data_IF_280117395810
#
_entry.id   IF_280117395810
#
_cell.length_a   1.000
_cell.length_b   1.000
_cell.length_c   1.000
_cell.angle_alpha   90.00
_cell.angle_beta   90.00
_cell.angle_gamma   90.00
#
_symmetry.space_group_name_H-M   'P 1'
#
loop_
_entity.id
_entity.type
_entity.pdbx_description
1 polymer ?
#
# COMPACT_ATOMS: atom_id res chain seq x y z
N UNK A 1 -3.09 3.57 -24.67
CA UNK A 1 -2.11 2.74 -23.35
C UNK A 1 -1.47 2.45 -24.05
N UNK A 2 0.10 2.49 -23.86
CA UNK A 2 1.09 1.87 -24.30
C UNK A 2 1.26 0.60 -23.97
N UNK A 3 1.98 -0.51 -24.79
CA UNK A 3 2.61 -1.84 -24.54
C UNK A 3 2.63 -1.86 -23.24
N UNK A 4 3.57 -1.15 -22.86
CA UNK A 4 4.43 -1.59 -21.49
C UNK A 4 3.45 -1.56 -20.50
N UNK A 5 2.45 -0.60 -20.11
CA UNK A 5 1.35 -0.68 -19.11
C UNK A 5 0.63 -1.93 -19.19
N UNK A 6 0.25 -2.82 -20.25
CA UNK A 6 0.15 -4.01 -20.35
C UNK A 6 0.53 -4.68 -20.04
N UNK A 7 1.92 -4.55 -20.20
CA UNK A 7 2.67 -5.91 -19.73
C UNK A 7 2.86 -5.52 -18.45
N UNK A 8 2.58 -4.72 -17.61
CA UNK A 8 2.83 -4.23 -16.21
C UNK A 8 1.60 -5.21 -15.49
N UNK A 9 0.63 -4.69 -15.93
CA UNK A 9 -0.73 -4.97 -15.72
C UNK A 9 -1.09 -6.71 -15.46
N UNK A 10 -0.56 -7.26 -16.86
CA UNK A 10 -0.32 -8.44 -16.88
C UNK A 10 0.44 -8.94 -15.55
N UNK A 11 1.34 -8.57 -15.34
CA UNK A 11 2.73 -9.41 -14.34
C UNK A 11 1.92 -8.88 -13.01
N UNK A 12 1.51 -7.92 -13.09
CA UNK A 12 0.36 -7.67 -11.48
C UNK A 12 -0.69 -8.56 -11.28
N UNK A 13 -1.20 -8.81 -12.02
CA UNK A 13 -2.08 -9.69 -12.57
C UNK A 13 -1.81 -11.44 -11.67
N UNK A 14 -0.92 -11.63 -12.50
CA UNK A 14 0.15 -13.24 -12.12
C UNK A 14 0.21 -12.85 -10.71
N UNK A 15 0.91 -12.06 -10.10
CA UNK A 15 1.30 -11.91 -8.53
C UNK A 15 0.19 -11.85 -7.71
N UNK A 16 -0.82 -10.97 -8.33
CA UNK A 16 -1.96 -11.09 -7.40
C UNK A 16 -2.21 -12.45 -7.28
N UNK A 17 -2.51 -13.32 -8.70
CA UNK A 17 -2.74 -15.25 -8.33
C UNK A 17 -2.16 -15.69 -7.61
N UNK A 18 -0.98 -15.36 -7.35
CA UNK A 18 0.24 -15.83 -6.30
C UNK A 18 -0.25 -15.61 -4.93
N UNK A 19 -0.67 -14.67 -4.62
CA UNK A 19 -0.54 -14.21 -3.71
C UNK A 19 -1.85 -14.55 -2.75
N UNK A 20 -2.91 -14.53 -3.58
CA UNK A 20 -3.98 -14.98 -3.15
C UNK A 20 -3.87 -16.44 -2.89
N UNK A 21 -3.22 -17.44 -3.56
CA UNK A 21 -2.95 -18.56 -3.24
C UNK A 21 -2.06 -18.50 -1.55
N UNK A 22 -0.80 -17.86 -1.72
CA UNK A 22 -0.56 -17.80 -0.66
C UNK A 22 -1.10 -17.18 0.79
N UNK A 23 -2.05 -16.52 0.40
CA UNK A 23 -2.62 -15.96 1.07
C UNK A 23 -3.81 -17.01 2.30
N UNK A 24 -4.31 -18.09 1.17
CA UNK A 24 -5.07 -18.95 1.55
C UNK A 24 -4.47 -20.00 2.59
N UNK A 25 -3.27 -20.22 2.11
CA UNK A 25 -2.13 -21.06 3.29
C UNK A 25 -1.63 -20.49 4.25
N UNK A 26 -1.42 -19.26 4.48
CA UNK A 26 -1.08 -18.62 5.02
C UNK A 26 -1.45 -18.03 5.71
N UNK A 27 -2.83 -17.74 6.10
CA UNK A 27 -4.28 -16.57 6.96
C UNK A 27 -3.25 -15.74 7.67
N UNK A 28 -3.50 -14.77 7.65
CA UNK A 28 -2.82 -13.23 8.40
C UNK A 28 -1.44 -13.11 8.64
N UNK A 29 -0.65 -13.41 7.24
CA UNK A 29 0.69 -12.90 7.09
C UNK A 29 0.86 -11.71 6.94
N UNK A 30 0.87 -10.83 7.78
CA UNK A 30 0.87 -9.51 7.38
C UNK A 30 1.88 -9.13 6.04
N UNK A 31 2.81 -9.62 5.85
CA UNK A 31 3.85 -9.34 4.16
C UNK A 31 2.81 -9.76 3.08
N UNK A 32 1.85 -10.68 3.52
CA UNK A 32 1.36 -11.22 2.16
C UNK A 32 0.02 -10.27 2.21
N UNK A 33 -0.36 -9.70 3.12
CA UNK A 33 -2.04 -9.21 2.96
C UNK A 33 -1.25 -7.78 2.66
N UNK A 34 -0.03 -7.04 2.93
CA UNK A 34 0.27 -6.28 2.88
C UNK A 34 0.50 -5.74 0.55
N UNK A 35 0.95 -7.01 0.20
CA UNK A 35 1.26 -7.54 -1.17
C UNK A 35 0.14 -7.55 -1.99
N UNK A 36 -0.58 -8.11 -1.18
CA UNK A 36 -2.15 -7.89 -2.08
C UNK A 36 -2.89 -6.74 -1.89
N UNK A 37 -2.78 -6.09 -0.96
CA UNK A 37 -3.37 -4.63 -1.31
C UNK A 37 -2.74 -3.79 -2.36
N UNK A 38 -1.27 -3.84 -2.01
CA UNK A 38 -0.19 -3.14 -2.98
C UNK A 38 -0.60 -3.00 -4.56
N UNK A 39 -0.73 -4.87 -4.19
CA UNK A 39 -1.13 -5.16 -6.16
C UNK A 39 -2.59 -5.22 -6.76
N UNK A 40 -3.40 -4.74 -6.14
CA UNK A 40 -4.73 -3.72 -5.90
C UNK A 40 -4.63 -2.87 -6.37
N UNK A 41 -3.61 -1.96 -5.47
CA UNK A 41 -3.34 -0.80 -5.49
C UNK A 41 -3.20 -0.32 -7.16
N UNK A 42 -1.84 -1.05 -7.20
CA UNK A 42 -1.68 -0.98 -9.01
C UNK A 42 -2.16 -0.99 -9.93
N UNK A 43 -3.34 -1.98 -9.69
CA UNK A 43 -4.51 -2.18 -10.63
C UNK A 43 -5.72 -1.37 -10.48
N UNK A 44 -5.17 -0.50 -9.85
CA UNK A 44 -6.41 0.86 -9.07
C UNK A 44 -7.42 0.15 -8.96
N UNK A 45 -7.85 -0.86 -8.15
CA UNK A 45 -8.79 -1.17 -7.43
C UNK A 45 -9.01 -0.98 -5.91
N UNK A 46 -9.12 0.66 -5.91
CA UNK A 46 -8.66 1.43 -4.74
C UNK A 46 -9.22 0.44 -3.20
N UNK A 47 -10.74 0.58 -3.27
CA UNK A 47 -11.50 -0.03 -2.41
C UNK A 47 -11.16 -1.57 -1.44
N UNK A 48 -10.83 -2.26 -2.78
CA UNK A 48 -10.63 -3.80 -2.47
C UNK A 48 -9.09 -4.06 -1.48
N UNK A 49 -8.36 -2.90 -1.97
CA UNK A 49 -7.05 -2.93 -1.56
C UNK A 49 -6.98 -1.74 -0.01
N UNK A 50 -7.57 -1.22 -0.28
CA UNK A 50 -7.73 -0.48 1.46
C UNK A 50 -8.11 -1.62 2.40
N UNK A 51 -9.04 -2.60 2.01
CA UNK A 51 -9.70 -3.48 2.96
C UNK A 51 -8.66 -4.44 3.32
N UNK A 52 -7.74 -4.55 2.38
CA UNK A 52 -6.44 -5.26 2.40
C UNK A 52 -5.44 -4.75 3.38
N UNK A 53 -4.90 -3.45 2.85
CA UNK A 53 -3.93 -2.94 3.73
C UNK A 53 -4.20 -2.21 4.89
N UNK A 54 -5.78 -1.83 4.83
CA UNK A 54 -6.55 -2.10 6.79
C UNK A 54 -6.07 -2.86 7.57
N UNK A 55 -6.25 -3.82 7.10
CA UNK A 55 -5.78 -5.45 7.98
C UNK A 55 -4.11 -5.60 8.37
N UNK A 56 -3.59 -5.28 6.84
CA UNK A 56 -1.99 -5.33 7.63
C UNK A 56 -1.72 -4.16 8.16
N UNK A 57 -2.40 -3.00 8.33
CA UNK A 57 -1.92 -2.10 9.03
C UNK A 57 -2.25 -2.24 10.41
N UNK A 58 -3.11 -3.05 10.96
CA UNK A 58 -3.58 -3.54 12.10
C UNK A 58 -3.04 -4.66 12.78
N UNK A 59 -2.56 -5.08 11.57
CA UNK A 59 -1.30 -6.73 11.96
C UNK A 59 0.35 -5.89 12.45
N UNK A 60 0.17 -5.05 11.46
CA UNK A 60 1.79 -4.60 12.08
C UNK A 60 2.04 -2.88 12.32
N UNK A 61 1.13 -2.13 13.20
CA UNK A 61 0.92 -0.89 13.29
C UNK A 61 2.31 0.04 13.27
N UNK A 62 2.88 -0.69 13.49
CA UNK A 62 4.65 0.16 13.58
C UNK A 62 5.85 -0.31 12.34
N UNK A 63 4.59 -0.73 11.59
CA UNK A 63 6.06 -0.61 9.74
C UNK A 63 5.74 0.34 9.14
N UNK A 64 6.85 0.85 8.63
CA UNK A 64 6.98 1.84 7.81
C UNK A 64 5.72 2.24 6.47
N UNK A 65 6.60 1.12 6.06
CA UNK A 65 6.10 0.23 4.76
C UNK A 65 4.25 0.62 4.29
N UNK A 66 3.72 -0.85 5.04
CA UNK A 66 2.80 -0.81 5.35
C UNK A 66 1.98 0.33 5.86
N UNK A 67 2.19 1.56 6.65
CA UNK A 67 1.38 2.60 6.55
C UNK A 67 1.63 3.43 5.99
N UNK A 68 2.65 3.76 4.99
CA UNK A 68 2.39 4.24 3.81
C UNK A 68 1.49 4.03 2.49
N UNK A 69 2.00 2.62 2.56
CA UNK A 69 0.93 2.47 1.44
C UNK A 69 -0.36 2.00 2.18
N UNK A 70 -1.30 2.32 3.17
CA UNK A 70 -2.20 2.48 3.67
C UNK A 70 -2.24 3.75 3.17
N UNK A 71 -1.77 5.08 3.82
CA UNK A 71 -1.73 6.13 3.49
C UNK A 71 -2.37 6.46 2.04
N UNK A 72 -1.59 5.92 0.83
CA UNK A 72 -1.59 5.82 -0.71
C UNK A 72 -3.32 5.92 -0.73
N UNK A 73 -3.64 4.67 0.00
CA UNK A 73 -5.04 4.27 -0.37
C UNK A 73 -5.80 4.85 -0.32
N UNK A 74 -5.76 5.40 1.08
CA UNK A 74 -6.81 6.66 1.65
C UNK A 74 -6.72 7.55 0.89
N UNK A 75 -5.68 7.72 0.29
CA UNK A 75 -6.05 9.30 -0.25
C UNK A 75 -6.57 9.01 -1.68
N UNK A 76 -6.63 7.69 -2.27
CA UNK A 76 -7.35 7.66 -3.50
C UNK A 76 -8.82 6.77 -3.49
N UNK A 77 -8.70 6.90 -2.19
CA UNK A 77 -10.58 6.76 -1.65
C UNK A 77 -10.97 8.02 -1.40
N UNK A 78 -10.60 9.11 -1.17
CA UNK A 78 -10.93 10.36 -1.16
C UNK A 78 -11.11 10.92 0.56
N UNK A 79 -10.29 10.40 1.23
CA UNK A 79 -9.45 10.01 2.71
C UNK A 79 -8.80 10.92 2.60
N UNK A 80 -8.48 11.96 2.34
CA UNK A 80 -7.30 12.77 2.20
C UNK A 80 -6.54 13.02 3.54
N UNK A 81 -7.66 13.52 4.65
CA UNK A 81 -7.35 13.97 6.36
C UNK A 81 -6.62 12.63 6.84
N UNK A 82 -7.04 11.56 6.29
CA UNK A 82 -6.66 10.16 7.20
C UNK A 82 -5.68 9.88 6.57
N UNK A 83 -5.07 9.92 5.25
CA UNK A 83 -4.07 9.79 4.27
C UNK A 83 -2.75 10.52 4.86
N UNK A 84 -3.07 11.63 5.12
CA UNK A 84 -2.00 12.94 5.77
C UNK A 84 -1.66 12.25 7.48
N UNK A 85 -2.31 12.31 8.21
CA UNK A 85 -1.83 11.41 9.23
C UNK A 85 -1.58 10.09 9.49
N UNK A 86 -1.18 9.06 8.57
CA UNK A 86 -0.69 7.55 8.47
C UNK A 86 0.47 8.14 7.84
N UNK A 87 0.74 9.23 6.37
CA UNK A 87 1.92 9.78 6.39
C UNK A 87 2.73 10.49 7.31
N UNK A 88 2.18 11.38 7.82
CA UNK A 88 2.75 11.65 9.59
C UNK A 88 2.96 11.16 9.80
N UNK A 89 2.49 9.81 11.04
CA UNK A 89 3.30 8.89 11.65
C UNK A 89 4.16 8.33 10.53
N UNK A 90 4.55 8.32 9.85
CA UNK A 90 5.83 7.51 9.25
C UNK A 90 7.23 8.37 9.26
N UNK A 91 7.03 9.64 9.24
CA UNK A 91 7.71 10.54 9.68
C UNK A 91 8.06 10.55 10.69
N UNK A 92 7.17 10.17 11.59
CA UNK A 92 7.90 10.27 13.21
C UNK A 92 8.46 8.82 13.49
N UNK A 93 9.00 8.22 12.64
CA UNK A 93 8.87 6.76 13.38
C UNK A 93 10.80 6.65 12.75
N UNK A 94 11.24 6.25 13.92
CA UNK A 94 12.75 6.16 13.91
C UNK A 94 13.43 5.47 12.70
N UNK A 95 12.76 4.19 12.68
CA UNK A 95 12.79 2.92 12.01
C UNK A 95 12.58 3.34 10.08
N UNK A 96 12.01 4.49 10.02
CA UNK A 96 11.33 4.86 8.64
C UNK A 96 12.79 5.19 7.84
N UNK A 97 13.57 4.71 6.81
CA UNK A 97 14.45 5.25 5.87
C UNK A 97 14.24 6.79 5.36
N UNK A 98 14.95 7.50 5.60
CA UNK A 98 15.31 9.02 5.16
C UNK A 98 14.74 9.06 3.33
N UNK A 99 15.15 7.83 2.56
CA UNK A 99 14.38 7.99 1.51
C UNK A 99 12.92 8.00 1.53
N UNK A 100 12.16 7.23 2.11
CA UNK A 100 11.07 7.10 2.18
C UNK A 100 10.39 8.05 3.34
N UNK A 101 10.98 8.52 4.17
CA UNK A 101 10.41 10.46 4.57
C UNK A 101 10.57 11.32 3.72
N UNK A 102 11.98 11.32 2.93
CA UNK A 102 11.65 12.36 2.00
C UNK A 102 10.63 12.02 0.78
N UNK A 103 10.58 11.05 0.46
CA UNK A 103 8.98 10.69 -0.52
C UNK A 103 7.94 10.76 -0.11
N UNK A 104 7.57 10.66 1.65
CA UNK A 104 6.48 11.45 1.72
C UNK A 104 6.05 12.74 2.37
N UNK A 105 6.69 13.44 2.65
CA UNK A 105 7.28 14.82 2.93
C UNK A 105 7.21 15.50 1.58
N UNK A 106 7.21 14.88 0.01
CA UNK A 106 6.59 15.05 -1.04
C UNK A 106 5.09 15.12 -1.19
N UNK A 107 4.54 13.90 -0.73
CA UNK A 107 2.84 13.42 -0.62
C UNK A 107 2.62 14.35 -0.06
N UNK A 108 2.74 15.11 1.34
CA UNK A 108 1.95 15.73 1.95
C UNK A 108 1.85 16.88 1.23
N UNK A 109 2.90 17.74 0.32
CA UNK A 109 2.96 18.88 -0.20
C UNK A 109 2.10 18.70 -1.38
N UNK A 110 2.15 17.44 -2.42
CA UNK A 110 1.46 17.62 -3.70
C UNK A 110 0.28 16.76 -3.28
N UNK A 111 0.33 15.73 -2.58
CA UNK A 111 -0.79 14.73 -2.79
C UNK A 111 -0.12 13.57 -3.57
N UNK A 112 -1.04 12.14 -3.99
CA UNK A 112 -0.64 11.57 -4.94
C UNK A 112 -1.05 12.03 -6.52
#
# INVERSE_FOLDING_TARGET
MCIRDREQGVKIEKSLKMLEKANKLRSNDPYIIDSLGWALFKLEKYEESKNFLQQAVRLMPGDPIVNDHYGDVLWKNGKQIQARYYWNYVLNLEKAEDELKQTIEQKLIKGL
#
